data_IF_633212226200
#
_entry.id   IF_633212226200
#
_cell.length_a   1.000
_cell.length_b   1.000
_cell.length_c   1.000
_cell.angle_alpha   90.00
_cell.angle_beta   90.00
_cell.angle_gamma   90.00
#
_symmetry.space_group_name_H-M   'P 1'
#
loop_
_entity.id
_entity.type
_entity.pdbx_description
1 polymer ?
#
# COMPACT_ATOMS: atom_id res chain seq x y z
N UNK A 1 -18.56 -23.10 13.94
CA UNK A 1 -18.98 -21.91 12.49
C UNK A 1 -17.63 -21.64 12.20
N UNK A 2 -17.77 -21.67 10.81
CA UNK A 2 -16.63 -21.64 10.05
C UNK A 2 -15.96 -19.97 9.54
N UNK A 3 -14.49 -19.91 10.16
CA UNK A 3 -13.83 -18.62 9.67
C UNK A 3 -13.74 -18.58 8.13
N UNK A 4 -14.02 -17.52 8.07
CA UNK A 4 -14.05 -16.88 6.88
C UNK A 4 -12.60 -16.27 6.56
N UNK A 5 -11.42 -16.79 6.05
CA UNK A 5 -9.94 -16.52 5.94
C UNK A 5 -10.29 -14.82 5.00
N UNK A 6 -10.04 -13.52 6.05
CA UNK A 6 -9.90 -12.57 5.72
C UNK A 6 -8.56 -12.37 4.60
N UNK A 7 -8.85 -12.23 3.46
CA UNK A 7 -7.85 -11.86 2.80
C UNK A 7 -7.55 -10.56 3.16
N UNK A 8 -5.96 -10.60 3.34
CA UNK A 8 -5.64 -8.91 3.49
C UNK A 8 -4.96 -8.80 2.20
N UNK A 9 -5.42 -7.62 1.75
CA UNK A 9 -4.85 -7.09 0.57
C UNK A 9 -3.38 -6.02 0.85
N UNK A 10 -2.78 -7.19 0.46
CA UNK A 10 -1.28 -6.50 0.28
C UNK A 10 -1.07 -5.60 -0.42
N UNK A 11 -0.16 -4.37 -0.96
CA UNK A 11 -0.19 -3.66 -1.65
C UNK A 11 1.28 -3.29 -2.42
N UNK A 12 2.03 -4.19 -2.82
CA UNK A 12 3.43 -4.10 -3.53
C UNK A 12 3.64 -2.84 -3.95
N UNK A 13 4.92 -1.52 -4.08
CA UNK A 13 4.51 -0.76 -4.88
C UNK A 13 6.16 -0.52 -5.22
N UNK A 14 6.73 0.55 -6.09
CA UNK A 14 7.77 0.57 -6.58
C UNK A 14 7.73 2.03 -7.59
N UNK A 15 8.57 2.92 -7.76
CA UNK A 15 9.11 3.57 -8.82
C UNK A 15 10.10 4.62 -8.22
N UNK A 16 10.46 5.72 -9.55
CA UNK A 16 11.53 6.47 -8.91
C UNK A 16 11.02 7.57 -7.95
N UNK A 17 11.73 7.98 -7.14
CA UNK A 17 11.31 9.10 -5.84
C UNK A 17 12.64 9.88 -6.38
N UNK A 18 11.80 11.12 -6.14
CA UNK A 18 12.73 12.51 -5.64
C UNK A 18 13.23 12.94 -4.55
N UNK A 19 14.73 12.31 -4.30
CA UNK A 19 15.15 12.60 -2.58
C UNK A 19 16.29 14.17 -2.91
N UNK A 20 15.74 15.30 -1.89
CA UNK A 20 16.35 16.20 -1.66
C UNK A 20 18.07 15.78 -1.29
N UNK A 21 18.61 16.63 -1.96
CA UNK A 21 20.18 16.51 -2.52
C UNK A 21 20.64 14.81 -2.89
N UNK A 22 19.97 14.18 -3.10
CA UNK A 22 20.41 13.07 -3.59
C UNK A 22 19.96 12.70 -5.30
N UNK A 23 18.39 13.55 -5.50
CA UNK A 23 18.42 13.41 -7.02
C UNK A 23 17.25 12.20 -6.69
N UNK A 24 17.28 11.53 -8.22
CA UNK A 24 16.43 10.39 -8.48
C UNK A 24 16.60 8.94 -8.22
N UNK A 25 16.19 8.64 -6.96
CA UNK A 25 16.20 7.10 -6.69
C UNK A 25 15.21 6.17 -6.85
N UNK A 26 15.72 4.79 -7.23
CA UNK A 26 14.58 3.68 -7.29
C UNK A 26 14.14 3.24 -6.17
N UNK A 27 13.19 3.23 -5.68
CA UNK A 27 12.60 2.90 -4.29
C UNK A 27 11.22 1.43 -4.38
N UNK A 28 11.21 0.80 -3.36
CA UNK A 28 10.30 -0.45 -3.35
C UNK A 28 9.84 -0.41 -1.85
N UNK A 29 8.72 -0.58 -1.56
CA UNK A 29 7.60 -0.98 -0.22
C UNK A 29 6.20 -1.71 -0.63
N UNK A 30 5.64 -1.60 0.56
CA UNK A 30 4.43 -2.63 1.04
C UNK A 30 3.70 -1.91 1.66
N UNK A 31 2.76 -1.67 0.98
CA UNK A 31 1.26 -1.10 1.70
C UNK A 31 0.44 -1.99 2.85
N UNK A 32 0.23 -2.00 3.86
CA UNK A 32 -0.53 -2.88 4.51
C UNK A 32 -1.85 -2.63 5.08
N UNK A 33 -2.94 -2.88 4.44
CA UNK A 33 -4.67 -2.01 4.93
C UNK A 33 -4.69 -1.91 6.21
N UNK A 34 -5.61 -1.03 6.61
CA UNK A 34 -6.19 -1.11 8.64
C UNK A 34 -6.97 -2.30 7.90
N UNK A 35 -7.00 -3.10 9.16
CA UNK A 35 -8.46 -4.04 9.59
C UNK A 35 -9.75 -3.85 9.11
N UNK A 36 -10.26 -4.55 8.89
CA UNK A 36 -11.98 -3.84 8.15
C UNK A 36 -12.38 -2.94 8.23
N UNK A 37 -11.69 -2.08 7.06
CA UNK A 37 -12.00 -1.26 6.26
C UNK A 37 -11.86 -1.32 4.81
N UNK A 38 -12.63 -0.95 3.95
CA UNK A 38 -12.48 -0.65 2.46
C UNK A 38 -10.73 -0.40 1.96
N UNK A 39 -10.15 -0.86 1.39
CA UNK A 39 -9.16 -0.52 1.03
C UNK A 39 -9.00 -0.29 -0.64
N UNK A 40 -8.36 0.10 -1.19
CA UNK A 40 -8.67 0.43 -3.02
C UNK A 40 -7.10 0.95 -3.39
N UNK A 41 -6.86 0.61 -4.44
CA UNK A 41 -5.37 1.10 -5.22
C UNK A 41 -5.32 2.52 -4.90
N UNK A 42 -5.93 3.15 -4.98
CA UNK A 42 -6.56 4.72 -5.00
C UNK A 42 -5.63 5.35 -3.70
N UNK A 43 -6.67 4.62 -2.31
CA UNK A 43 -6.29 5.09 -1.56
C UNK A 43 -4.77 4.28 -0.85
N UNK A 44 -4.30 3.00 -1.30
CA UNK A 44 -2.88 3.07 -1.29
C UNK A 44 -2.03 3.85 -1.78
N UNK A 45 -1.75 4.44 -3.07
CA UNK A 45 -1.25 5.62 -3.82
C UNK A 45 -1.40 6.59 -3.11
N UNK A 46 -2.16 6.89 -2.39
CA UNK A 46 -2.28 8.31 -1.56
C UNK A 46 -1.58 8.01 -0.21
N UNK A 47 -1.70 6.94 0.47
CA UNK A 47 -0.53 6.34 1.82
C UNK A 47 0.78 7.13 1.30
N UNK A 48 1.22 6.11 0.05
CA UNK A 48 2.55 5.76 -0.25
C UNK A 48 3.37 7.16 -0.58
N UNK A 49 2.43 8.45 -1.30
CA UNK A 49 2.52 9.55 -1.87
C UNK A 49 3.01 10.07 -0.30
N UNK A 50 1.54 10.08 0.18
CA UNK A 50 2.17 10.83 2.01
C UNK A 50 3.24 10.11 2.83
N UNK A 51 3.39 9.53 3.02
CA UNK A 51 4.64 8.93 3.63
C UNK A 51 6.00 9.50 2.60
N UNK A 52 5.96 9.29 1.08
CA UNK A 52 7.18 9.59 0.99
C UNK A 52 7.28 11.47 1.08
N UNK A 53 6.57 11.89 1.40
CA UNK A 53 6.40 13.43 1.79
C UNK A 53 6.98 13.63 2.58
N UNK A 54 6.31 12.70 4.03
CA UNK A 54 7.32 12.36 5.93
C UNK A 54 8.38 12.13 5.25
N UNK A 55 9.14 11.15 4.31
CA UNK A 55 10.51 10.93 4.12
C UNK A 55 11.40 12.41 3.31
N UNK A 56 10.69 13.17 3.35
CA UNK A 56 11.08 14.47 2.39
C UNK A 56 11.50 14.00 1.00
N UNK A 57 11.02 12.60 0.85
CA UNK A 57 10.82 12.37 -0.58
C UNK A 57 9.61 12.67 -1.49
N UNK A 58 9.77 13.27 -2.54
CA UNK A 58 8.79 13.33 -3.98
C UNK A 58 8.41 12.40 -4.90
N UNK A 59 7.10 12.06 -5.14
CA UNK A 59 7.06 11.25 -6.26
C UNK A 59 5.94 11.72 -7.19
N UNK A 60 5.75 11.64 -8.57
CA UNK A 60 4.78 11.88 -9.50
C UNK A 60 3.67 10.56 -9.34
N UNK A 61 2.83 10.80 -9.53
CA UNK A 61 1.47 9.16 -9.65
C UNK A 61 2.27 8.32 -10.92
N UNK A 62 2.44 9.03 -11.92
CA UNK A 62 3.00 8.14 -13.20
C UNK A 62 4.15 7.44 -13.00
N UNK A 63 5.00 7.74 -11.63
CA UNK A 63 6.56 7.31 -11.52
C UNK A 63 6.23 6.07 -11.19
N UNK A 64 4.98 5.45 -10.27
CA UNK A 64 4.76 4.01 -9.44
C UNK A 64 3.92 3.74 -10.09
N UNK A 65 4.24 2.39 -10.00
CA UNK A 65 3.77 1.46 -10.22
C UNK A 65 2.98 0.08 -8.55
N UNK A 66 1.89 -0.07 -8.74
CA UNK A 66 0.94 -0.56 -8.03
C UNK A 66 0.59 -1.67 -7.93
N UNK A 67 0.96 -2.81 -7.32
CA UNK A 67 0.37 -3.89 -7.66
C UNK A 67 -0.56 -4.80 -6.48
N UNK A 68 -1.85 -5.00 -6.36
CA UNK A 68 -2.37 -5.73 -5.22
C UNK A 68 -1.64 -7.35 -5.43
N UNK A 69 -0.61 -7.91 -4.37
CA UNK A 69 -0.89 -8.81 -3.70
C UNK A 69 -1.20 -9.69 -3.09
N UNK A 70 -2.06 -11.09 -2.89
CA UNK A 70 -2.58 -11.48 -1.75
C UNK A 70 -1.73 -11.91 -0.95
N UNK A 71 -2.15 -11.10 0.18
CA UNK A 71 -1.30 -11.98 1.49
C UNK A 71 -1.55 -12.99 1.60
N UNK A 72 -0.18 -13.49 2.53
CA UNK A 72 -0.35 -14.83 3.05
C UNK A 72 -1.54 -14.53 3.92
N UNK A 73 -2.33 -16.25 3.99
CA UNK A 73 -3.30 -16.04 5.02
C UNK A 73 -3.08 -15.62 6.25
N UNK A 74 -3.42 -14.56 6.44
CA UNK A 74 -3.63 -14.63 8.22
C UNK A 74 -4.87 -14.77 8.82
N UNK A 75 -4.36 -15.59 9.96
CA UNK A 75 -5.61 -15.81 10.01
C UNK A 75 -6.17 -14.94 11.63
N UNK A 76 -6.89 -13.98 11.53
CA UNK A 76 -7.25 -13.29 12.37
C UNK A 76 -8.55 -13.03 11.97
N UNK A 77 -9.46 -12.96 13.09
CA UNK A 77 -11.00 -12.63 12.76
C UNK A 77 -11.74 -11.07 12.78
N UNK A 78 -13.00 -10.86 12.50
CA UNK A 78 -13.71 -10.22 12.56
C UNK A 78 -13.66 -8.37 11.82
N UNK A 79 -14.09 -7.56 11.56
CA UNK A 79 -15.54 -7.49 11.25
C UNK A 79 -16.31 -7.53 9.60
N UNK A 80 -17.36 -7.82 9.46
CA UNK A 80 -18.22 -7.65 7.99
C UNK A 80 -18.53 -6.25 7.58
N UNK A 81 -18.20 -5.58 6.14
CA UNK A 81 -19.04 -4.51 5.64
C UNK A 81 -18.16 -4.09 4.49
N UNK A 82 -18.95 -4.19 3.10
CA UNK A 82 -18.94 -3.57 2.28
C UNK A 82 -17.87 -3.01 1.32
N UNK A 83 -17.64 -2.94 0.05
CA UNK A 83 -17.54 -2.27 -0.68
C UNK A 83 -19.15 -2.83 -1.82
#
# INVERSE_FOLDING_TARGET
MSSIPRTTFVYDWHGWVDVAEHGKVWAIGTVVPPVGAPYCRAKAMGDILAWLADQGATATPDAISIMLIPAPPTSTADASGGC
#
